data_IF_934072014763
#
_entry.id   IF_934072014763
#
_cell.length_a   1.000
_cell.length_b   1.000
_cell.length_c   1.000
_cell.angle_alpha   90.00
_cell.angle_beta   90.00
_cell.angle_gamma   90.00
#
_symmetry.space_group_name_H-M   'P 1'
#
loop_
_entity.id
_entity.type
_entity.pdbx_description
1 polymer ?
#
# COMPACT_ATOMS: atom_id res chain seq x y z
N UNK A 1 -19.26 -8.12 21.94
CA UNK A 1 -19.22 -6.61 20.78
C UNK A 1 -18.01 -6.31 20.62
N UNK A 2 -16.98 -6.65 20.64
CA UNK A 2 -15.61 -6.43 20.27
C UNK A 2 -15.53 -4.49 19.45
N UNK A 3 -15.17 -3.91 19.96
CA UNK A 3 -15.22 -2.33 19.57
C UNK A 3 -13.56 -2.18 18.55
N UNK A 4 -14.20 -1.20 17.17
CA UNK A 4 -13.49 -1.14 16.41
C UNK A 4 -12.35 -0.14 17.33
N UNK A 5 -11.09 -0.45 17.67
CA UNK A 5 -9.80 0.14 18.24
C UNK A 5 -9.69 1.20 17.40
N UNK A 6 -9.09 0.90 16.17
CA UNK A 6 -8.73 2.05 15.03
C UNK A 6 -8.95 1.86 14.04
N UNK A 7 -9.37 3.48 13.29
CA UNK A 7 -8.92 2.92 11.80
C UNK A 7 -8.04 3.91 11.20
N UNK A 8 -7.50 3.66 10.33
CA UNK A 8 -6.27 3.90 9.80
C UNK A 8 -6.54 4.17 7.99
N UNK A 9 -6.44 5.68 7.66
CA UNK A 9 -6.53 5.72 6.32
C UNK A 9 -5.78 5.88 5.75
N UNK A 10 -5.75 5.10 4.13
CA UNK A 10 -4.51 5.03 3.32
C UNK A 10 -4.29 6.11 2.74
N UNK A 11 -2.69 6.14 2.41
CA UNK A 11 -2.63 8.07 1.83
C UNK A 11 -1.97 7.93 0.76
N UNK A 12 -1.88 8.73 -0.73
CA UNK A 12 -1.44 8.82 -1.72
C UNK A 12 0.14 8.18 -1.54
N UNK A 13 0.54 6.74 -1.91
CA UNK A 13 2.03 6.91 -2.42
C UNK A 13 2.25 6.86 -4.06
N UNK A 14 3.15 7.15 -4.38
CA UNK A 14 3.69 7.07 -5.82
C UNK A 14 4.80 5.54 -6.03
N UNK A 15 4.46 4.99 -6.69
CA UNK A 15 5.20 3.54 -7.18
C UNK A 15 5.93 3.97 -8.32
N UNK A 16 5.70 4.67 -9.22
CA UNK A 16 6.55 5.35 -10.27
C UNK A 16 6.06 4.86 -11.57
N UNK A 17 6.41 5.36 -12.57
CA UNK A 17 5.39 4.97 -13.84
C UNK A 17 3.86 5.95 -14.00
N UNK A 18 3.63 6.86 -13.03
CA UNK A 18 2.75 7.74 -12.67
C UNK A 18 1.50 6.69 -11.75
N UNK A 19 1.77 5.61 -11.63
CA UNK A 19 1.35 4.30 -10.72
C UNK A 19 1.27 5.16 -9.29
N UNK A 20 -0.51 5.45 -8.55
CA UNK A 20 -0.35 5.37 -7.01
C UNK A 20 -1.24 4.60 -6.55
N UNK A 21 -0.60 4.31 -5.21
CA UNK A 21 -1.73 3.30 -4.30
C UNK A 21 -2.03 4.09 -2.92
N UNK A 22 -2.64 3.61 -2.37
CA UNK A 22 -3.33 3.92 -1.30
C UNK A 22 -2.67 2.88 -0.06
N UNK A 23 -1.34 3.41 0.75
CA UNK A 23 -0.54 2.87 1.40
C UNK A 23 -0.94 2.96 3.27
N UNK A 24 -1.71 1.81 3.48
CA UNK A 24 -1.62 1.87 5.19
C UNK A 24 -0.95 1.42 6.22
N UNK A 25 0.10 0.82 5.71
CA UNK A 25 1.61 0.20 6.64
C UNK A 25 2.47 0.59 5.41
N UNK A 26 3.16 1.44 5.98
CA UNK A 26 3.68 2.13 7.69
C UNK A 26 3.20 3.17 7.20
N UNK A 27 2.11 3.42 8.55
CA UNK A 27 1.46 4.85 8.38
C UNK A 27 1.38 5.13 10.02
N UNK A 28 0.55 6.31 9.99
CA UNK A 28 0.56 7.22 11.40
C UNK A 28 -1.07 6.31 11.66
N UNK A 29 -0.77 6.07 13.28
CA UNK A 29 -0.08 6.27 14.31
C UNK A 29 0.72 4.87 14.52
N UNK A 30 0.50 3.69 13.36
CA UNK A 30 0.82 2.33 13.49
C UNK A 30 1.78 1.85 12.20
N UNK A 31 3.32 1.80 12.02
CA UNK A 31 4.30 1.22 11.91
C UNK A 31 3.67 -0.11 11.43
N UNK A 32 3.01 -1.28 11.90
CA UNK A 32 2.87 -2.16 11.99
C UNK A 32 1.29 -2.94 12.81
N UNK A 33 1.12 -3.69 12.23
CA UNK A 33 -0.36 -4.73 13.19
C UNK A 33 0.57 -6.22 12.96
N UNK A 34 1.15 -6.57 14.32
CA UNK A 34 1.45 -8.08 14.37
C UNK A 34 2.91 -7.82 13.70
N UNK A 35 2.66 -9.35 12.84
CA UNK A 35 3.43 -9.53 11.88
C UNK A 35 3.30 -8.96 10.26
N UNK A 36 2.02 -7.60 9.71
CA UNK A 36 1.89 -6.99 9.14
C UNK A 36 2.73 -5.77 9.04
N UNK A 37 3.57 -5.42 8.18
CA UNK A 37 4.69 -4.14 8.31
C UNK A 37 4.33 -3.79 7.02
N UNK A 38 3.38 -3.92 5.83
CA UNK A 38 3.48 -3.01 4.29
C UNK A 38 2.04 -3.28 4.01
N UNK A 39 1.30 -2.52 3.64
CA UNK A 39 -0.21 -2.80 3.27
C UNK A 39 -0.51 -1.67 2.26
N UNK A 40 0.03 -1.81 1.00
CA UNK A 40 -1.12 -0.80 -0.56
C UNK A 40 -1.90 -1.27 -0.89
N UNK A 41 -3.21 -0.35 -0.82
CA UNK A 41 -4.38 -0.93 -1.83
C UNK A 41 -4.40 -0.22 -3.81
N UNK A 42 -4.61 -1.00 -3.89
CA UNK A 42 -4.25 -0.57 -5.85
C UNK A 42 -5.56 -0.38 -6.14
N UNK A 43 -5.99 0.76 -6.40
CA UNK A 43 -7.16 1.15 -7.32
C UNK A 43 -8.05 2.17 -6.09
N UNK A 44 -9.48 1.75 -6.68
CA UNK A 44 -9.94 1.70 -7.69
C UNK A 44 -8.85 1.93 -9.20
N UNK A 45 -8.59 1.44 -9.97
CA UNK A 45 -8.28 1.86 -11.73
C UNK A 45 -8.29 0.78 -12.34
N UNK A 46 -8.66 1.35 -13.48
CA UNK A 46 -8.52 0.50 -14.83
C UNK A 46 -7.54 1.12 -15.68
N UNK A 47 -6.25 0.03 -15.71
CA UNK A 47 -5.09 0.02 -16.34
C UNK A 47 -5.67 -0.64 -17.58
N UNK A 48 -5.20 0.93 -18.63
CA UNK A 48 -5.33 0.59 -20.07
C UNK A 48 -4.18 -0.83 -20.40
N UNK A 49 -4.12 -1.55 -21.88
CA UNK A 49 -3.11 -2.40 -22.13
C UNK A 49 -2.16 -1.82 -22.83
N UNK A 50 -2.07 -0.98 -22.96
CA UNK A 50 -0.66 0.42 -23.42
C UNK A 50 -0.08 0.67 -22.42
N UNK A 51 -0.77 0.31 -21.17
CA UNK A 51 0.52 0.81 -20.10
C UNK A 51 -0.31 -0.01 -19.02
N UNK A 52 0.83 -1.02 -18.95
CA UNK A 52 0.06 -2.13 -17.75
C UNK A 52 1.29 -1.57 -16.37
N UNK A 53 0.65 -1.81 -15.13
CA UNK A 53 1.31 -1.25 -14.02
C UNK A 53 2.90 -2.55 -14.25
N UNK A 54 4.06 -1.97 -14.33
CA UNK A 54 5.22 -2.21 -13.75
C UNK A 54 6.13 -1.53 -12.73
N UNK A 55 6.36 -2.38 -12.10
CA UNK A 55 6.95 -2.37 -10.79
C UNK A 55 8.73 -2.81 -11.09
N UNK A 56 9.95 -1.75 -11.11
CA UNK A 56 11.60 -2.18 -11.48
C UNK A 56 11.71 -3.20 -10.20
N UNK A 57 12.75 -4.10 -11.02
CA UNK A 57 13.40 -4.78 -10.19
C UNK A 57 14.11 -4.27 -8.90
N UNK A 58 13.19 -4.65 -7.61
CA UNK A 58 13.91 -4.35 -6.40
C UNK A 58 14.14 -5.44 -4.93
N UNK A 59 15.14 -5.49 -4.42
CA UNK A 59 15.22 -6.66 -3.32
C UNK A 59 14.64 -6.32 -2.29
N UNK A 60 13.92 -7.76 -1.15
CA UNK A 60 13.50 -7.43 -0.42
C UNK A 60 13.94 -8.51 0.93
N UNK A 61 14.23 -8.18 2.27
CA UNK A 61 15.44 -9.28 3.10
C UNK A 61 14.74 -8.95 4.29
N UNK A 62 14.53 -10.14 5.14
CA UNK A 62 14.01 -9.89 6.58
C UNK A 62 12.63 -9.34 6.98
N UNK A 63 11.78 -9.57 6.06
CA UNK A 63 10.08 -9.10 5.68
C UNK A 63 9.65 -10.49 5.59
#
# INVERSE_FOLDING_TARGET
>A
MTAIQQRMPGHRHDLGGGFSVSRVLPGSPRRAIGPFVFIDYFGPTTLPPERPMDVRPHPHIGL
#
